data_IF_952670947152
#
_entry.id   IF_952670947152
#
_cell.length_a   1.000
_cell.length_b   1.000
_cell.length_c   1.000
_cell.angle_alpha   90.00
_cell.angle_beta   90.00
_cell.angle_gamma   90.00
#
_symmetry.space_group_name_H-M   'P 1'
#
loop_
_entity.id
_entity.type
_entity.pdbx_description
1 polymer ?
#
# COMPACT_ATOMS: atom_id res chain seq x y z
N UNK A 1 -5.95 8.45 1.59
CA UNK A 1 -4.49 8.29 1.40
C UNK A 1 -4.60 6.55 1.53
N UNK A 2 -3.69 6.20 0.75
CA UNK A 2 -3.24 4.96 1.00
C UNK A 2 -1.62 4.91 1.53
N UNK A 3 -1.89 3.72 2.27
CA UNK A 3 -0.10 3.70 2.64
C UNK A 3 0.31 2.31 1.49
N UNK A 4 1.07 2.95 1.14
CA UNK A 4 2.08 1.41 0.40
C UNK A 4 3.54 1.30 0.88
N UNK A 5 3.62 0.08 1.46
CA UNK A 5 4.59 -0.88 2.69
C UNK A 5 5.85 -1.22 1.96
N UNK A 6 6.68 -1.35 2.29
CA UNK A 6 7.41 -2.54 1.71
C UNK A 6 8.25 -3.03 3.28
N UNK A 7 9.00 -3.54 3.88
CA UNK A 7 9.74 -3.96 4.89
C UNK A 7 11.03 -3.51 4.56
N UNK A 8 11.80 -3.46 5.94
CA UNK A 8 13.21 -2.95 5.92
C UNK A 8 14.12 -4.47 5.60
N UNK A 9 13.53 -5.70 5.15
CA UNK A 9 14.72 -6.63 4.66
C UNK A 9 14.67 -6.60 3.07
N UNK A 10 13.89 -6.23 2.67
CA UNK A 10 13.79 -6.72 0.92
C UNK A 10 12.88 -5.83 0.15
N UNK A 11 13.03 -4.70 0.05
CA UNK A 11 12.11 -3.77 -0.72
C UNK A 11 12.38 -4.24 -2.03
N UNK A 12 11.21 -4.12 -2.83
CA UNK A 12 10.67 -4.27 -4.05
C UNK A 12 10.86 -2.94 -4.85
N UNK A 13 12.30 -2.23 -4.74
CA UNK A 13 12.66 -0.71 -5.74
C UNK A 13 11.76 -0.51 -6.88
N UNK A 14 11.86 -1.68 -7.78
CA UNK A 14 11.26 -1.53 -8.90
C UNK A 14 9.69 -1.12 -9.42
N UNK A 15 9.26 -2.05 -8.36
CA UNK A 15 8.01 -1.95 -7.64
C UNK A 15 7.38 -0.71 -7.31
N UNK A 16 7.78 -0.35 -6.45
CA UNK A 16 7.80 0.78 -5.16
C UNK A 16 7.73 2.23 -6.40
N UNK A 17 8.83 2.04 -7.54
CA UNK A 17 9.04 3.17 -8.23
C UNK A 17 8.25 3.10 -9.05
N UNK A 18 7.77 2.27 -9.35
CA UNK A 18 6.39 2.18 -10.68
C UNK A 18 5.36 2.93 -9.61
N UNK A 19 5.13 2.63 -8.56
CA UNK A 19 3.82 2.40 -7.84
C UNK A 19 3.56 4.20 -7.42
N UNK A 20 4.92 4.46 -7.02
CA UNK A 20 4.95 6.51 -6.58
C UNK A 20 5.19 6.75 -7.98
N UNK A 21 5.27 6.40 -9.19
CA UNK A 21 5.43 6.95 -10.43
C UNK A 21 3.52 7.36 -10.78
N UNK A 22 2.96 6.05 -10.44
CA UNK A 22 1.68 6.06 -10.95
C UNK A 22 0.84 7.04 -9.70
N UNK A 23 0.68 7.03 -8.23
CA UNK A 23 0.31 8.10 -7.94
C UNK A 23 0.34 9.19 -8.12
N UNK A 24 1.94 9.43 -8.04
CA UNK A 24 2.11 11.06 -8.82
C UNK A 24 1.15 11.20 -10.22
N UNK A 25 1.65 10.28 -11.09
CA UNK A 25 0.76 10.77 -11.96
C UNK A 25 -0.92 11.23 -12.02
N UNK A 26 -1.26 10.76 -11.62
CA UNK A 26 -2.90 10.70 -10.77
C UNK A 26 -3.11 11.66 -9.64
N UNK A 27 -2.34 12.04 -9.02
CA UNK A 27 -2.70 12.71 -7.86
C UNK A 27 -3.52 12.18 -6.84
N UNK A 28 -2.85 11.32 -6.91
CA UNK A 28 -3.55 9.90 -5.86
C UNK A 28 -2.84 10.05 -4.37
N UNK A 29 -3.36 10.37 -3.24
CA UNK A 29 -2.94 10.77 -2.26
C UNK A 29 -2.10 9.69 -1.19
N UNK A 30 -0.75 8.96 -1.45
CA UNK A 30 -0.40 7.60 -0.75
C UNK A 30 0.71 8.48 0.35
N UNK A 31 0.92 7.34 1.43
CA UNK A 31 2.09 7.42 1.76
C UNK A 31 2.90 6.49 2.16
N UNK A 32 4.37 6.66 2.04
CA UNK A 32 5.27 5.63 1.95
C UNK A 32 5.26 5.29 3.69
N UNK A 33 5.19 3.63 4.04
CA UNK A 33 5.38 3.27 5.31
C UNK A 33 6.22 2.19 5.44
N UNK A 34 7.04 2.11 5.90
CA UNK A 34 8.45 1.04 6.36
C UNK A 34 7.97 0.69 7.92
N UNK A 35 7.36 -0.45 8.15
CA UNK A 35 6.89 -0.89 9.71
C UNK A 35 8.13 -1.67 10.21
N UNK A 36 7.70 -1.90 11.27
CA UNK A 36 9.33 -2.70 12.21
C UNK A 36 8.43 -3.25 13.21
N UNK A 37 6.99 -3.75 13.07
CA UNK A 37 6.92 -4.67 13.97
C UNK A 37 5.75 -5.61 13.59
N UNK A 38 5.53 -6.07 12.70
CA UNK A 38 4.23 -6.82 12.14
C UNK A 38 4.69 -7.34 10.71
N UNK A 39 4.46 -9.01 10.54
CA UNK A 39 5.16 -9.48 9.31
C UNK A 39 3.89 -9.44 8.66
N UNK A 40 4.12 -8.85 7.33
CA UNK A 40 3.17 -9.20 6.24
C UNK A 40 3.01 -10.27 5.60
N UNK A 41 2.32 -10.57 4.98
CA UNK A 41 2.13 -12.05 3.80
C UNK A 41 3.73 -11.95 2.92
N UNK A 42 3.50 -10.62 2.51
CA UNK A 42 4.70 -9.95 1.11
C UNK A 42 6.16 -10.28 1.93
N UNK A 43 6.38 -10.87 3.42
CA UNK A 43 7.61 -11.20 4.01
C UNK A 43 7.82 -12.59 4.09
N UNK A 44 6.95 -13.80 3.42
CA UNK A 44 7.02 -14.52 2.77
C UNK A 44 7.43 -15.07 0.91
N UNK A 45 7.07 -13.88 0.19
CA UNK A 45 7.08 -13.83 -1.29
C UNK A 45 7.61 -12.41 -1.87
N UNK A 46 8.76 -12.36 -0.78
CA UNK A 46 9.65 -11.06 -0.98
C UNK A 46 10.17 -10.49 -2.41
N UNK A 47 10.03 -11.51 -3.37
CA UNK A 47 10.92 -11.05 -4.52
C UNK A 47 10.21 -10.39 -5.52
N UNK A 48 8.91 -10.53 -5.27
CA UNK A 48 7.88 -10.04 -6.47
C UNK A 48 6.68 -9.41 -5.77
N UNK A 49 6.55 -8.77 -4.48
CA UNK A 49 5.42 -8.48 -3.75
C UNK A 49 5.31 -6.79 -3.33
N UNK A 50 4.15 -6.20 -2.49
CA UNK A 50 4.63 -4.79 -1.94
C UNK A 50 3.31 -4.91 -1.41
N UNK A 51 3.38 -4.34 -0.27
CA UNK A 51 1.85 -4.61 0.52
C UNK A 51 1.41 -2.98 -0.05
N UNK A 52 0.32 -2.88 0.13
CA UNK A 52 -0.89 -1.56 0.10
C UNK A 52 -1.62 -2.07 0.98
N UNK A 53 -2.07 -0.58 1.68
CA UNK A 53 -2.99 -0.99 3.33
C UNK A 53 -3.82 0.37 3.24
N UNK A 54 -5.16 0.59 3.70
CA UNK A 54 -5.73 1.10 4.58
C UNK A 54 -5.41 1.65 5.62
N UNK A 55 -4.80 3.23 6.42
CA UNK A 55 -4.92 3.60 7.48
C UNK A 55 -6.43 3.18 8.00
N UNK A 56 -6.07 2.54 9.55
CA UNK A 56 -7.45 2.06 10.40
C UNK A 56 -6.68 2.49 11.67
N UNK A 57 -7.42 2.77 12.89
CA UNK A 57 -7.31 2.93 13.98
C UNK A 57 -7.26 1.61 14.57
N UNK A 58 -6.91 1.66 15.97
CA UNK A 58 -7.49 0.33 16.84
C UNK A 58 -7.26 -1.43 16.00
N UNK A 59 -6.39 -1.32 15.01
CA UNK A 59 -6.07 -2.61 14.75
C UNK A 59 -6.00 -3.98 15.73
N UNK A 60 -6.49 -4.91 15.34
CA UNK A 60 -6.87 -6.22 16.45
C UNK A 60 -8.19 -5.54 17.31
N UNK A 61 -9.31 -4.80 17.39
CA UNK A 61 -10.03 -4.28 18.04
C UNK A 61 -10.94 -4.97 18.26
N UNK A 62 -12.14 -4.80 18.72
CA UNK A 62 -13.42 -5.72 17.99
C UNK A 62 -14.41 -4.32 17.57
N UNK A 63 -13.56 -3.39 16.92
CA UNK A 63 -14.05 -1.71 16.58
C UNK A 63 -13.31 -1.51 15.71
N UNK A 64 -12.93 -1.04 14.34
CA UNK A 64 -12.07 0.06 13.83
C UNK A 64 -12.49 1.00 12.94
N UNK A 65 -12.42 2.09 12.63
CA UNK A 65 -12.28 3.08 11.86
C UNK A 65 -11.89 3.09 10.84
N UNK A 66 -12.52 3.67 9.39
CA UNK A 66 -11.35 4.00 8.59
C UNK A 66 -12.32 4.90 7.70
N UNK A 67 -11.68 6.29 7.38
CA UNK A 67 -11.95 7.27 6.86
C UNK A 67 -13.04 6.67 4.93
N UNK A 68 -13.84 6.67 4.84
CA UNK A 68 -14.41 6.69 3.40
C UNK A 68 -13.87 6.63 2.28
N UNK A 69 -13.29 8.42 2.44
CA UNK A 69 -12.21 8.76 1.18
C UNK A 69 -11.06 7.82 0.81
N UNK A 70 -10.92 7.19 2.37
CA UNK A 70 -9.47 6.28 1.75
C UNK A 70 -9.90 5.07 1.23
N UNK A 71 -10.98 4.61 1.14
CA UNK A 71 -11.75 3.02 0.31
C UNK A 71 -11.55 3.74 -0.86
N UNK A 72 -12.47 4.35 -1.21
CA UNK A 72 -11.85 4.98 -2.81
C UNK A 72 -10.96 5.36 -3.41
N UNK A 73 -10.06 5.53 -2.68
CA UNK A 73 -8.67 5.62 -3.25
C UNK A 73 -8.11 4.78 -3.49
N UNK A 74 -8.43 3.60 -2.58
CA UNK A 74 -8.27 2.44 -2.46
C UNK A 74 -8.46 1.81 -3.83
N UNK A 75 -9.74 1.64 -4.00
CA UNK A 75 -10.25 0.93 -5.24
C UNK A 75 -9.73 1.75 -6.87
N UNK A 76 -9.74 2.97 -6.83
CA UNK A 76 -8.88 3.74 -7.62
C UNK A 76 -7.71 3.48 -7.93
N UNK A 77 -6.73 2.96 -6.98
CA UNK A 77 -5.40 2.72 -7.04
C UNK A 77 -5.31 1.43 -7.72
N UNK A 78 -6.27 0.01 -7.21
CA UNK A 78 -6.21 -0.98 -7.66
C UNK A 78 -6.42 -1.32 -9.44
N UNK A 79 -7.55 -0.52 -9.79
CA UNK A 79 -7.74 -0.21 -11.06
C UNK A 79 -6.46 0.13 -11.76
N UNK A 80 -6.08 1.22 -11.28
CA UNK A 80 -5.08 1.87 -12.20
C UNK A 80 -3.64 0.90 -12.05
N UNK A 81 -3.69 0.09 -10.64
CA UNK A 81 -2.99 -0.75 -10.97
C UNK A 81 -2.94 -1.76 -12.00
N UNK A 82 -3.73 -2.46 -12.19
CA UNK A 82 -4.29 -3.48 -12.96
C UNK A 82 -3.97 -2.37 -14.80
N UNK A 83 -4.29 -1.74 -15.08
CA UNK A 83 -4.25 -0.83 -16.19
C UNK A 83 -3.06 -1.04 -17.24
N UNK A 84 -1.90 -0.23 -16.26
CA UNK A 84 -0.75 0.42 -15.89
C UNK A 84 0.38 -0.17 -15.37
N UNK A 85 0.24 -1.44 -15.07
CA UNK A 85 1.52 -2.35 -14.16
C UNK A 85 1.38 -3.72 -14.60
N UNK A 86 0.35 -4.51 -14.40
CA UNK A 86 -0.09 -5.74 -15.13
C UNK A 86 -0.67 -5.79 -16.03
#
# INVERSE_FOLDING_TARGET
MIRVSDTFKAVNLSLLEKLKKLCNKYSLPYHLYFGSGSTDITELQYENSITIALPADKIHSYESNVLSKNMYYMLIFMELINEEIL
#
